data_IF_850942903088
#
_entry.id   IF_850942903088
#
_cell.length_a   1.000
_cell.length_b   1.000
_cell.length_c   1.000
_cell.angle_alpha   90.00
_cell.angle_beta   90.00
_cell.angle_gamma   90.00
#
_symmetry.space_group_name_H-M   'P 1'
#
loop_
_entity.id
_entity.type
_entity.pdbx_description
1 polymer ?
#
# COMPACT_ATOMS: atom_id res chain seq x y z
N UNK A 1 -54.72 -10.01 -38.20
CA UNK A 1 -54.11 -10.35 -36.79
C UNK A 1 -53.28 -11.72 -36.92
N UNK A 2 -51.76 -11.17 -36.93
CA UNK A 2 -50.78 -12.64 -37.00
C UNK A 2 -49.92 -12.45 -35.95
N UNK A 3 -50.09 -13.75 -35.16
CA UNK A 3 -49.61 -13.11 -34.13
C UNK A 3 -47.74 -13.26 -33.82
N UNK A 4 -47.16 -12.92 -33.82
CA UNK A 4 -45.33 -12.81 -34.19
C UNK A 4 -45.17 -14.10 -33.40
N UNK A 5 -44.76 -15.67 -33.44
CA UNK A 5 -44.51 -16.62 -32.35
C UNK A 5 -42.75 -16.17 -32.03
N UNK A 6 -42.55 -15.79 -30.62
CA UNK A 6 -41.09 -15.54 -30.49
C UNK A 6 -40.35 -17.25 -29.81
N UNK A 7 -39.18 -17.01 -30.29
CA UNK A 7 -38.76 -18.50 -29.97
C UNK A 7 -38.45 -18.21 -28.39
N UNK A 8 -38.59 -19.04 -27.77
CA UNK A 8 -37.66 -19.35 -26.31
C UNK A 8 -36.49 -19.31 -26.29
N UNK A 9 -35.83 -19.26 -25.23
CA UNK A 9 -34.06 -18.90 -25.46
C UNK A 9 -33.53 -20.68 -25.20
N UNK A 10 -33.04 -20.81 -25.69
CA UNK A 10 -32.02 -22.05 -25.53
C UNK A 10 -31.82 -22.43 -24.00
N UNK A 11 -31.76 -23.41 -22.87
CA UNK A 11 -31.33 -23.49 -22.07
C UNK A 11 -29.28 -23.52 -21.95
N UNK A 12 -28.97 -22.64 -20.83
CA UNK A 12 -27.42 -22.49 -20.45
C UNK A 12 -27.15 -23.57 -19.99
N UNK A 13 -25.97 -24.38 -20.22
CA UNK A 13 -25.68 -25.24 -19.61
C UNK A 13 -24.83 -25.49 -18.03
N UNK A 14 -25.35 -26.23 -17.12
CA UNK A 14 -24.85 -26.21 -16.18
C UNK A 14 -23.19 -25.56 -15.89
N UNK A 15 -23.06 -24.76 -15.11
CA UNK A 15 -21.62 -24.60 -15.08
C UNK A 15 -21.21 -26.51 -14.43
N UNK A 16 -20.20 -26.89 -15.12
CA UNK A 16 -18.67 -27.42 -14.41
C UNK A 16 -19.01 -27.74 -12.99
N UNK A 17 -18.98 -28.53 -11.99
CA UNK A 17 -17.97 -28.52 -10.84
C UNK A 17 -16.88 -28.54 -10.64
N UNK A 18 -16.43 -27.37 -9.80
CA UNK A 18 -14.91 -27.02 -9.86
C UNK A 18 -14.52 -28.07 -8.39
N UNK A 19 -13.41 -28.75 -9.13
CA UNK A 19 -12.74 -29.68 -8.35
C UNK A 19 -12.15 -29.27 -6.73
N UNK A 20 -12.63 -29.46 -5.92
CA UNK A 20 -12.23 -29.42 -4.50
C UNK A 20 -10.77 -29.13 -4.50
N UNK A 21 -10.15 -28.14 -3.75
CA UNK A 21 -8.70 -27.69 -3.38
C UNK A 21 -8.18 -29.00 -3.10
N UNK A 22 -7.41 -29.97 -3.03
CA UNK A 22 -6.72 -30.84 -2.90
C UNK A 22 -6.36 -30.34 -1.39
N UNK A 23 -6.86 -30.96 0.00
CA UNK A 23 -5.80 -30.34 1.65
C UNK A 23 -4.16 -30.30 1.46
N UNK A 24 -4.17 -29.44 1.52
CA UNK A 24 -3.00 -29.38 1.85
C UNK A 24 -2.14 -29.69 2.94
N UNK A 25 -1.31 -30.66 3.17
CA UNK A 25 -0.86 -31.47 4.71
C UNK A 25 -0.41 -30.09 5.43
N UNK A 26 -0.97 -30.19 6.31
CA UNK A 26 -0.73 -28.81 7.69
C UNK A 26 0.31 -29.83 8.38
N UNK A 27 0.74 -30.34 8.41
CA UNK A 27 1.76 -30.90 8.99
C UNK A 27 2.75 -31.66 8.49
N UNK A 28 3.04 -30.45 7.52
CA UNK A 28 4.70 -30.59 6.80
C UNK A 28 5.22 -29.87 7.79
N UNK A 29 6.44 -30.41 8.28
CA UNK A 29 7.00 -29.53 9.44
C UNK A 29 7.68 -28.78 8.81
N UNK A 30 7.69 -27.12 9.01
CA UNK A 30 8.26 -26.09 8.86
C UNK A 30 9.69 -26.29 9.01
N UNK A 31 10.34 -26.04 7.72
CA UNK A 31 11.99 -26.53 8.24
C UNK A 31 12.42 -25.60 9.00
N UNK A 32 13.37 -26.02 9.91
CA UNK A 32 14.13 -25.75 10.96
C UNK A 32 14.74 -24.42 10.79
N UNK A 33 15.16 -24.35 9.54
CA UNK A 33 15.70 -23.13 8.83
C UNK A 33 14.82 -22.23 9.02
N UNK A 34 14.17 -21.99 9.58
CA UNK A 34 13.63 -20.07 9.61
C UNK A 34 14.83 -19.72 9.77
N UNK A 35 15.49 -18.50 8.29
CA UNK A 35 16.45 -17.98 8.40
C UNK A 35 16.48 -17.03 9.96
N UNK A 36 17.50 -17.02 10.53
CA UNK A 36 17.09 -15.74 11.78
C UNK A 36 16.67 -14.42 11.29
N UNK A 37 15.71 -14.48 11.69
CA UNK A 37 15.05 -12.54 10.73
C UNK A 37 16.43 -12.32 11.55
N UNK A 38 16.77 -11.27 10.04
CA UNK A 38 18.11 -10.10 10.77
C UNK A 38 18.16 -9.18 11.83
N UNK A 39 18.91 -9.39 12.70
CA UNK A 39 19.11 -8.14 13.91
C UNK A 39 18.37 -6.85 13.50
N UNK A 40 17.10 -6.79 13.76
CA UNK A 40 16.08 -5.35 13.89
C UNK A 40 16.17 -4.50 14.94
N UNK A 41 17.62 -3.99 15.03
CA UNK A 41 17.27 -2.69 15.73
C UNK A 41 16.64 -1.46 15.94
N UNK A 42 16.15 -1.51 17.15
CA UNK A 42 15.09 0.16 17.04
C UNK A 42 15.84 1.50 16.71
N UNK A 43 15.35 2.05 15.63
CA UNK A 43 16.11 3.31 15.49
C UNK A 43 14.72 4.49 16.33
N UNK A 44 15.20 5.70 16.99
CA UNK A 44 14.80 6.63 18.11
C UNK A 44 14.25 7.61 16.59
N UNK A 45 12.96 8.30 16.77
CA UNK A 45 11.79 9.25 16.41
C UNK A 45 12.94 9.91 15.48
N UNK A 46 14.38 10.58 16.27
CA UNK A 46 15.17 11.75 15.25
C UNK A 46 15.31 11.29 13.60
N UNK A 47 16.29 10.06 13.94
CA UNK A 47 17.07 9.49 13.36
C UNK A 47 16.44 8.37 12.21
N UNK A 48 14.80 7.61 12.52
CA UNK A 48 13.75 7.53 11.88
C UNK A 48 13.38 8.92 10.87
N UNK A 49 12.75 9.60 11.18
CA UNK A 49 12.64 11.21 10.28
C UNK A 49 14.44 11.58 9.43
N UNK A 50 15.26 11.63 10.04
CA UNK A 50 16.60 12.05 9.16
C UNK A 50 16.68 11.02 8.26
N UNK A 51 16.68 9.61 7.93
CA UNK A 51 16.65 8.54 7.08
C UNK A 51 15.58 8.54 6.18
N UNK A 52 14.32 8.99 7.06
CA UNK A 52 13.21 9.40 5.89
C UNK A 52 13.16 10.66 4.89
N UNK A 53 13.79 11.46 5.70
CA UNK A 53 14.39 12.82 4.62
C UNK A 53 15.15 12.71 3.94
N UNK A 54 15.82 11.46 3.50
CA UNK A 54 17.11 11.17 2.51
C UNK A 54 16.42 10.61 1.46
N UNK A 55 15.56 9.07 1.56
CA UNK A 55 14.74 8.82 0.71
C UNK A 55 13.96 9.41 -0.38
N UNK A 56 13.89 9.25 -1.71
CA UNK A 56 12.67 10.21 -2.80
C UNK A 56 11.37 9.44 -3.02
N UNK A 57 11.54 8.32 -2.79
CA UNK A 57 10.69 7.24 -3.37
C UNK A 57 10.02 6.34 -1.86
N UNK A 58 9.13 5.96 -1.32
CA UNK A 58 8.16 5.21 -0.19
C UNK A 58 7.19 4.39 -0.92
N UNK A 59 6.29 3.69 -0.28
CA UNK A 59 5.21 2.88 -0.60
C UNK A 59 3.89 3.50 0.48
N UNK A 60 2.80 3.52 -0.16
CA UNK A 60 1.51 4.09 0.36
C UNK A 60 1.39 2.79 0.68
N UNK A 61 0.64 1.82 2.03
CA UNK A 61 0.29 1.01 2.22
C UNK A 61 -1.57 0.81 2.60
N UNK A 62 -2.47 1.12 2.18
CA UNK A 62 -3.68 1.58 2.40
C UNK A 62 -4.76 0.60 1.92
N UNK A 63 -5.95 0.48 2.30
CA UNK A 63 -6.59 -0.11 2.01
C UNK A 63 -7.99 -0.16 0.95
N UNK A 64 -8.44 -1.26 0.04
CA UNK A 64 -9.49 -0.65 -1.12
C UNK A 64 -10.02 -2.10 -0.64
N UNK A 65 -11.80 -1.98 -0.91
CA UNK A 65 -12.46 -3.11 -0.81
C UNK A 65 -12.57 -3.78 0.42
N UNK A 66 -11.50 -3.50 1.71
CA UNK A 66 -11.10 -4.28 2.67
C UNK A 66 -9.31 -5.22 2.75
N UNK A 67 -9.23 -5.13 1.17
CA UNK A 67 -7.97 -5.45 0.95
C UNK A 67 -6.80 -4.67 1.05
N UNK A 68 -5.79 -5.34 1.22
CA UNK A 68 -4.49 -4.09 1.33
C UNK A 68 -3.95 -3.97 -0.44
N UNK A 69 -3.61 -2.98 -0.24
CA UNK A 69 -2.89 -2.38 -1.75
C UNK A 69 -1.71 -1.47 -1.08
N UNK A 70 -0.40 -1.84 -1.69
CA UNK A 70 0.42 -1.11 -1.86
C UNK A 70 1.24 -0.31 -3.05
N UNK A 71 1.59 0.59 -2.83
CA UNK A 71 1.43 1.69 -4.49
C UNK A 71 3.16 2.78 -3.84
N UNK A 72 4.11 2.50 -5.13
CA UNK A 72 5.53 3.38 -4.57
C UNK A 72 5.02 4.43 -5.27
N UNK A 73 5.16 5.39 -4.23
CA UNK A 73 5.03 6.87 -4.22
C UNK A 73 6.37 7.98 -4.38
N UNK A 74 6.76 8.73 -4.92
CA UNK A 74 7.38 10.17 -5.16
C UNK A 74 7.06 10.38 -3.68
N UNK A 75 7.62 10.88 -2.70
CA UNK A 75 7.37 12.09 -1.77
C UNK A 75 7.59 13.03 -0.57
N UNK A 76 7.59 13.59 0.01
CA UNK A 76 8.54 14.68 0.78
C UNK A 76 7.87 14.50 1.83
N UNK A 77 9.12 14.50 2.58
CA UNK A 77 8.98 15.18 4.48
C UNK A 77 9.10 16.56 4.55
N UNK A 78 7.88 16.90 5.39
CA UNK A 78 7.44 18.41 5.63
C UNK A 78 7.17 18.71 7.11
N UNK A 79 7.02 19.60 7.25
CA UNK A 79 6.59 20.44 8.76
C UNK A 79 5.13 19.30 8.58
N UNK A 80 4.80 18.58 9.86
CA UNK A 80 3.51 18.04 10.24
C UNK A 80 3.43 16.56 9.34
N UNK A 81 4.01 16.22 8.49
CA UNK A 81 4.26 14.66 7.91
C UNK A 81 4.69 14.46 6.79
N UNK A 82 4.27 13.39 5.96
CA UNK A 82 4.58 12.57 4.73
C UNK A 82 3.64 13.53 3.74
N UNK A 83 4.06 14.09 2.71
CA UNK A 83 3.79 14.64 1.74
C UNK A 83 3.65 13.65 0.17
N UNK A 84 2.72 13.62 -0.53
CA UNK A 84 2.93 13.20 -1.65
C UNK A 84 1.42 13.23 -2.64
N UNK A 85 1.92 13.39 -3.93
CA UNK A 85 0.76 14.16 -4.87
C UNK A 85 0.00 13.11 -5.71
N UNK A 86 -1.16 13.00 -5.85
CA UNK A 86 -1.80 12.16 -6.75
C UNK A 86 -2.47 12.69 -8.03
N UNK A 87 -2.81 12.12 -9.06
CA UNK A 87 -4.06 12.75 -9.48
C UNK A 87 -5.10 12.79 -9.29
N UNK A 88 -6.14 13.79 -9.20
CA UNK A 88 -7.82 13.83 -8.62
C UNK A 88 -8.43 12.72 -9.21
N UNK A 89 -9.44 12.33 -8.11
CA UNK A 89 -10.24 10.84 -8.47
C UNK A 89 -9.30 10.03 -8.49
N UNK A 90 -8.15 9.76 -8.40
CA UNK A 90 -7.60 8.25 -8.32
C UNK A 90 -8.00 7.60 -6.90
N UNK A 91 -8.12 6.51 -7.06
CA UNK A 91 -8.10 4.94 -6.23
C UNK A 91 -7.61 5.68 -4.97
N UNK A 92 -6.20 5.91 -5.30
CA UNK A 92 -5.50 6.25 -3.83
C UNK A 92 -6.18 7.42 -3.18
N UNK A 93 -6.10 8.71 -4.15
CA UNK A 93 -7.12 9.78 -3.65
C UNK A 93 -8.36 9.71 -2.53
N UNK A 94 -9.28 8.47 -3.65
CA UNK A 94 -10.35 7.89 -2.65
C UNK A 94 -10.44 7.47 -1.96
N UNK A 95 -9.62 6.32 -1.74
CA UNK A 95 -9.08 5.47 -0.64
C UNK A 95 -8.61 5.84 0.45
N UNK A 96 -7.99 6.84 0.22
CA UNK A 96 -7.16 7.74 1.89
C UNK A 96 -7.48 8.38 2.69
N UNK A 97 -8.17 9.59 1.87
CA UNK A 97 -9.21 10.62 2.56
C UNK A 97 -9.68 10.40 3.84
N UNK A 98 -9.17 10.99 5.19
CA UNK A 98 -9.72 10.57 6.35
C UNK A 98 -9.13 9.07 7.00
N UNK A 99 -8.68 8.31 6.10
CA UNK A 99 -8.51 6.94 7.28
C UNK A 99 -7.08 7.18 7.57
N UNK A 100 -6.77 5.93 8.01
CA UNK A 100 -5.57 5.60 8.82
C UNK A 100 -5.05 4.55 7.54
N UNK A 101 -3.68 5.08 7.35
CA UNK A 101 -2.70 4.60 6.23
C UNK A 101 -1.45 4.55 7.00
N UNK A 102 -0.16 3.52 6.73
CA UNK A 102 1.00 3.37 6.50
C UNK A 102 1.60 3.77 5.40
N UNK A 103 2.64 4.87 5.75
CA UNK A 103 3.98 4.96 4.21
C UNK A 103 4.91 3.91 4.84
N UNK A 104 5.94 3.99 4.02
CA UNK A 104 7.26 3.14 4.02
C UNK A 104 8.18 3.74 3.34
N UNK A 105 9.36 3.54 4.17
CA UNK A 105 10.51 4.29 3.21
C UNK A 105 12.08 2.91 3.55
N UNK A 106 12.68 2.76 2.81
CA UNK A 106 14.12 1.99 3.13
C UNK A 106 14.73 1.91 2.17
N UNK A 107 16.28 1.78 2.62
CA UNK A 107 17.03 1.58 2.08
C UNK A 107 17.66 0.48 2.37
N UNK A 108 18.47 -0.50 1.38
CA UNK A 108 19.15 -2.08 2.11
C UNK A 108 20.50 -1.79 0.94
N UNK A 109 21.64 -2.16 1.39
CA UNK A 109 22.85 -2.56 0.50
C UNK A 109 22.65 -3.82 0.40
N UNK A 110 22.86 -4.39 -1.45
CA UNK A 110 22.71 -5.65 -2.00
C UNK A 110 23.59 -6.03 -1.72
N UNK A 111 25.13 -5.69 -0.99
CA UNK A 111 26.01 -6.48 -1.12
C UNK A 111 26.29 -7.19 0.83
N UNK A 112 26.17 -6.43 1.68
CA UNK A 112 26.21 -7.10 3.13
C UNK A 112 24.99 -7.20 3.96
N UNK A 113 23.60 -6.46 3.41
CA UNK A 113 22.37 -6.81 3.96
C UNK A 113 22.22 -5.26 4.78
N UNK A 114 22.98 -4.86 4.90
CA UNK A 114 23.10 -3.70 6.01
C UNK A 114 22.04 -2.43 5.15
N UNK A 115 21.09 -1.77 6.19
CA UNK A 115 19.75 -0.80 6.04
C UNK A 115 18.89 -0.39 7.03
N UNK A 116 18.28 0.18 6.48
CA UNK A 116 17.13 0.75 7.54
C UNK A 116 15.63 0.86 6.51
N UNK A 117 15.04 0.53 7.74
CA UNK A 117 13.21 0.68 7.32
C UNK A 117 12.93 1.65 8.24
N UNK A 118 12.01 2.57 8.21
CA UNK A 118 10.50 3.37 8.46
C UNK A 118 9.62 3.46 7.68
N UNK A 119 8.67 3.14 8.86
CA UNK A 119 7.41 3.10 8.83
C UNK A 119 6.26 4.31 9.37
N UNK A 120 5.69 5.10 8.67
CA UNK A 120 4.80 5.90 9.80
C UNK A 120 3.43 5.59 9.01
N UNK A 121 2.35 5.56 10.46
CA UNK A 121 1.43 5.62 10.32
C UNK A 121 0.89 6.70 10.63
N UNK A 122 -0.56 6.77 10.36
CA UNK A 122 -0.82 8.34 10.24
C UNK A 122 -2.22 8.16 9.57
N UNK A 123 -3.27 9.46 10.03
CA UNK A 123 -4.33 9.84 9.05
C UNK A 123 -3.83 10.41 8.23
N UNK A 124 -4.02 10.40 6.88
CA UNK A 124 -3.94 10.90 5.36
C UNK A 124 -5.39 11.56 5.17
N UNK A 125 -4.92 13.13 4.95
CA UNK A 125 -5.41 14.42 4.26
C UNK A 125 -5.37 14.53 3.06
N UNK A 126 -6.42 14.91 2.25
CA UNK A 126 -6.46 14.80 0.77
C UNK A 126 -7.04 16.25 0.62
N UNK A 127 -6.33 16.95 -0.20
CA UNK A 127 -6.53 18.99 -0.77
C UNK A 127 -5.92 19.14 -1.94
N UNK A 128 -7.08 19.66 -2.60
CA UNK A 128 -6.66 19.92 -3.86
C UNK A 128 -5.25 20.95 -3.86
N UNK A 129 -4.35 20.41 -4.82
CA UNK A 129 -2.93 21.28 -5.31
C UNK A 129 -3.02 22.85 -5.59
N UNK A 130 -2.56 23.53 -4.60
CA UNK A 130 -3.01 24.68 -4.68
C UNK A 130 -2.48 25.95 -5.80
N UNK A 131 -2.55 25.01 -7.09
CA UNK A 131 -1.87 25.69 -8.36
C UNK A 131 -3.27 25.68 -9.30
N UNK A 132 -3.52 26.90 -9.61
CA UNK A 132 -4.56 27.16 -10.35
C UNK A 132 -4.49 26.46 -11.52
N UNK A 133 -5.13 26.46 -12.51
CA UNK A 133 -5.38 25.68 -14.01
C UNK A 133 -4.58 24.27 -13.97
N UNK A 134 -5.28 23.15 -13.54
CA UNK A 134 -4.60 21.63 -14.42
C UNK A 134 -5.66 21.03 -14.58
N UNK A 135 -5.88 20.97 -15.73
CA UNK A 135 -7.39 20.37 -16.17
C UNK A 135 -7.73 18.40 -16.01
N UNK A 136 -5.89 18.62 -15.79
CA UNK A 136 -6.47 16.74 -15.04
C UNK A 136 -6.66 16.79 -13.75
N UNK A 137 -6.58 17.83 -13.01
CA UNK A 137 -6.58 18.34 -11.12
C UNK A 137 -5.81 17.15 -10.61
N UNK A 138 -4.37 18.50 -9.87
CA UNK A 138 -3.52 17.21 -8.81
C UNK A 138 -4.32 17.38 -7.29
N UNK A 139 -3.91 16.27 -6.71
CA UNK A 139 -4.15 16.51 -4.88
C UNK A 139 -3.25 16.38 -4.33
N UNK A 140 -3.30 16.81 -3.31
CA UNK A 140 -1.75 16.52 -2.22
C UNK A 140 -2.51 16.06 -1.07
N UNK A 141 -1.29 14.70 -0.42
CA UNK A 141 -1.80 13.67 0.17
C UNK A 141 -0.93 14.13 1.62
N UNK A 142 -1.17 14.23 2.87
CA UNK A 142 -0.16 14.58 3.77
C UNK A 142 -1.15 13.39 4.96
N UNK A 143 0.22 12.42 5.17
CA UNK A 143 -0.17 11.46 6.26
C UNK A 143 0.35 12.28 7.58
N UNK A 144 0.03 12.73 8.35
CA UNK A 144 0.09 12.93 9.77
C UNK A 144 0.55 12.15 10.58
N UNK A 145 2.03 11.72 11.17
CA UNK A 145 2.28 10.86 12.06
C UNK A 145 1.23 10.67 13.49
N UNK A 146 1.33 9.63 13.60
CA UNK A 146 0.50 8.82 14.82
C UNK A 146 1.46 8.33 15.49
N UNK A 147 2.24 7.21 14.63
CA UNK A 147 3.36 6.26 15.08
C UNK A 147 4.30 6.67 14.06
N UNK A 148 5.60 6.63 14.23
CA UNK A 148 6.58 6.83 13.50
C UNK A 148 7.75 5.00 14.19
N UNK A 149 7.92 4.23 13.42
CA UNK A 149 8.78 3.01 13.53
C UNK A 149 10.27 3.21 12.88
N UNK A 150 10.91 3.19 13.16
CA UNK A 150 12.26 3.04 12.54
C UNK A 150 13.29 1.64 12.87
N UNK A 151 13.90 0.78 11.95
CA UNK A 151 14.22 -0.05 11.79
C UNK A 151 15.93 -0.34 11.08
N UNK A 152 16.82 -0.48 11.96
CA UNK A 152 18.16 -0.65 10.97
C UNK A 152 18.66 -2.49 10.77
N UNK A 153 19.03 -2.92 9.86
CA UNK A 153 19.54 -3.77 9.54
C UNK A 153 21.37 -3.89 9.63
N UNK A 154 22.09 -4.65 10.68
CA UNK A 154 23.19 -4.73 10.20
C UNK A 154 24.00 -5.96 9.44
#
# INVERSE_FOLDING_TARGET
MNRDHVPSPRPVPSPRPVPSPRPVPHDRPVPADRPDLPELRELDRKRSLELLARADVGRVVYTVDALPAVLPVPFRLAPGGVLLSAPAGSELARAVDGAVIAFEADEVDGRDGSGWFVTVLGRAQVRPATRAADPGGTVRIRIRPELVIGRCLA
#
